data_IF_484044538075
#
_entry.id   IF_484044538075
#
_cell.length_a   1.000
_cell.length_b   1.000
_cell.length_c   1.000
_cell.angle_alpha   90.00
_cell.angle_beta   90.00
_cell.angle_gamma   90.00
#
_symmetry.space_group_name_H-M   'P 1'
#
loop_
_entity.id
_entity.type
_entity.pdbx_description
1 polymer ?
#
# COMPACT_ATOMS: atom_id res chain seq x y z
N UNK A 1 30.72 -0.44 -2.01
CA UNK A 1 29.76 0.43 -1.40
C UNK A 1 28.73 0.93 -1.89
N UNK A 2 27.65 0.48 -0.87
CA UNK A 2 26.12 0.90 -1.17
C UNK A 2 26.32 1.87 -0.77
N UNK A 3 25.55 3.08 -1.48
CA UNK A 3 24.90 4.06 -1.59
C UNK A 3 23.93 4.62 -0.21
N UNK A 4 23.79 3.45 0.10
CA UNK A 4 22.61 3.55 1.13
C UNK A 4 22.89 3.45 2.76
N UNK A 5 24.23 3.21 2.40
CA UNK A 5 24.81 2.89 4.39
C UNK A 5 25.12 4.60 4.79
N UNK A 6 25.06 5.75 4.17
CA UNK A 6 25.30 7.32 4.33
C UNK A 6 23.84 8.20 5.07
N UNK A 7 22.89 7.46 5.15
CA UNK A 7 21.69 8.17 5.56
C UNK A 7 21.39 7.43 7.60
N UNK A 8 22.33 6.73 7.64
CA UNK A 8 22.10 5.62 8.79
C UNK A 8 21.97 6.89 10.15
N UNK A 9 22.68 7.82 10.11
CA UNK A 9 23.22 8.87 11.55
C UNK A 9 22.00 9.93 11.43
N UNK A 10 20.89 10.39 10.39
CA UNK A 10 19.98 11.28 11.40
C UNK A 10 18.76 10.47 11.54
N UNK A 11 18.09 9.55 12.66
CA UNK A 11 16.74 9.30 12.58
C UNK A 11 15.78 10.61 12.92
N UNK A 12 16.19 11.50 13.76
CA UNK A 12 15.56 12.67 15.16
C UNK A 12 14.76 13.41 13.65
N UNK A 13 15.43 14.19 12.70
CA UNK A 13 14.85 14.86 11.74
C UNK A 13 13.82 14.86 11.14
N UNK A 14 13.95 13.44 10.30
CA UNK A 14 12.74 12.92 9.25
C UNK A 14 11.80 12.62 10.65
N UNK A 15 12.15 12.15 11.87
CA UNK A 15 10.84 11.50 12.32
C UNK A 15 9.61 13.10 12.84
N UNK A 16 10.44 14.24 12.44
CA UNK A 16 9.54 15.76 12.98
C UNK A 16 8.73 15.65 11.60
N UNK A 17 9.56 15.22 10.45
CA UNK A 17 8.31 15.66 9.39
C UNK A 17 7.05 14.53 9.30
N UNK A 18 7.23 13.13 9.90
CA UNK A 18 6.30 12.32 9.78
C UNK A 18 4.99 12.93 10.91
N UNK A 19 5.39 13.59 12.33
CA UNK A 19 4.45 14.14 12.95
C UNK A 19 3.87 14.93 12.24
N UNK A 20 4.32 15.80 11.37
CA UNK A 20 3.80 16.84 10.92
C UNK A 20 2.73 16.24 9.88
N UNK A 21 2.53 14.85 9.26
CA UNK A 21 2.23 14.66 8.16
C UNK A 21 1.56 13.21 9.18
N UNK A 22 1.31 13.19 10.49
CA UNK A 22 0.25 12.67 11.32
C UNK A 22 -0.78 13.52 11.53
N UNK A 23 -0.36 14.85 12.33
CA UNK A 23 -1.29 16.23 12.11
C UNK A 23 -1.91 16.13 11.39
N UNK A 24 -0.94 16.41 10.12
CA UNK A 24 -2.11 17.05 8.75
C UNK A 24 -2.66 16.02 8.21
N UNK A 25 -2.30 14.40 8.43
CA UNK A 25 -3.22 13.26 8.21
C UNK A 25 -4.37 12.79 9.05
N UNK A 26 -4.54 13.56 10.42
CA UNK A 26 -5.77 13.44 10.98
C UNK A 26 -6.45 14.87 11.04
N UNK A 27 -5.92 15.90 10.45
CA UNK A 27 -7.00 17.01 9.85
C UNK A 27 -7.20 16.93 8.65
N UNK A 28 -6.54 15.66 7.70
CA UNK A 28 -7.04 15.84 6.66
C UNK A 28 -8.35 14.66 6.58
N UNK A 29 -8.27 13.43 7.56
CA UNK A 29 -9.26 12.80 7.89
C UNK A 29 -10.65 13.53 8.21
N UNK A 30 -10.39 14.73 9.27
CA UNK A 30 -11.36 14.93 9.54
C UNK A 30 -11.98 16.07 8.24
N UNK A 31 -11.30 16.72 7.55
CA UNK A 31 -11.68 17.75 6.32
C UNK A 31 -12.03 16.70 4.95
N UNK A 32 -11.47 15.41 5.15
CA UNK A 32 -12.32 14.29 3.96
C UNK A 32 -13.41 13.81 4.22
N UNK A 33 -14.10 13.99 6.20
CA UNK A 33 -15.44 13.64 6.02
C UNK A 33 -16.09 14.32 6.26
N UNK A 34 -15.79 15.72 5.94
CA UNK A 34 -16.58 16.78 6.11
C UNK A 34 -16.09 17.81 4.63
N UNK A 35 -15.56 17.30 3.65
CA UNK A 35 -15.57 17.68 3.01
C UNK A 35 -16.90 16.89 1.82
N UNK A 36 -18.04 18.05 1.53
CA UNK A 36 -19.10 17.21 0.54
C UNK A 36 -18.30 17.45 -0.43
N UNK A 37 -18.18 15.53 -1.07
CA UNK A 37 -17.33 15.12 -2.24
C UNK A 37 -18.43 16.10 -3.56
N UNK A 38 -17.04 17.33 -4.37
CA UNK A 38 -17.38 18.59 -5.40
C UNK A 38 -18.20 17.56 -6.06
N UNK A 39 -19.80 17.39 -6.72
CA UNK A 39 -20.41 17.29 -7.76
C UNK A 39 -19.96 16.89 -9.37
N UNK A 40 -18.65 17.54 -8.95
CA UNK A 40 -18.36 17.25 -10.45
C UNK A 40 -16.54 16.25 -10.46
N UNK A 41 -16.60 15.17 -10.71
CA UNK A 41 -15.45 14.31 -11.17
C UNK A 41 -14.72 14.75 -11.64
N UNK A 42 -13.60 15.35 -11.97
CA UNK A 42 -12.85 15.95 -13.37
C UNK A 42 -13.15 14.56 -14.55
N UNK A 43 -13.69 14.78 -15.55
CA UNK A 43 -13.68 14.10 -16.61
C UNK A 43 -12.32 13.75 -17.13
N UNK A 44 -12.07 12.53 -17.41
CA UNK A 44 -11.00 11.70 -18.05
C UNK A 44 -10.48 10.08 -17.30
N UNK A 45 -9.62 9.46 -18.04
CA UNK A 45 -9.33 8.33 -17.29
C UNK A 45 -8.78 7.81 -16.20
N UNK A 46 -8.74 7.35 -15.59
CA UNK A 46 -8.30 7.72 -13.97
C UNK A 46 -6.89 8.07 -13.96
N UNK A 47 -6.15 8.30 -13.14
CA UNK A 47 -4.90 8.72 -13.17
C UNK A 47 -4.69 8.55 -11.70
N UNK A 48 -3.78 7.56 -11.66
CA UNK A 48 -3.23 6.89 -10.49
C UNK A 48 -1.80 7.22 -10.19
N UNK A 49 -0.92 7.27 -8.74
CA UNK A 49 0.08 8.22 -9.04
C UNK A 49 0.87 7.62 -7.50
N UNK A 50 2.24 7.65 -8.26
CA UNK A 50 2.74 7.30 -6.82
C UNK A 50 3.61 8.08 -6.32
N UNK A 51 3.70 8.54 -4.60
CA UNK A 51 4.23 9.06 -3.95
C UNK A 51 5.27 8.43 -2.95
N UNK A 52 6.68 8.60 -2.91
CA UNK A 52 7.64 8.85 -1.28
C UNK A 52 6.89 9.25 -0.27
N UNK A 53 6.89 8.34 0.83
CA UNK A 53 6.22 8.38 2.29
C UNK A 53 6.75 10.01 2.87
N UNK A 54 7.90 10.32 2.42
CA UNK A 54 8.52 12.08 2.80
C UNK A 54 7.29 13.03 2.40
N UNK A 55 6.88 12.95 0.65
CA UNK A 55 6.35 13.69 0.26
C UNK A 55 4.52 14.62 1.03
N UNK A 56 5.22 15.49 1.45
CA UNK A 56 4.37 16.14 2.34
C UNK A 56 3.07 17.12 1.57
N UNK A 57 2.10 16.42 -0.08
CA UNK A 57 1.54 17.29 -0.92
C UNK A 57 0.09 16.52 -0.04
N UNK A 58 -1.04 16.90 0.17
CA UNK A 58 -2.25 16.35 0.47
C UNK A 58 -2.90 15.58 -0.78
N UNK A 59 -2.32 14.47 -0.66
CA UNK A 59 -2.77 13.53 -1.87
C UNK A 59 -4.21 12.40 -1.40
N UNK A 60 -4.59 11.83 -2.40
CA UNK A 60 -5.51 10.77 -2.19
C UNK A 60 -5.20 9.30 -2.17
N UNK A 61 -4.37 8.57 -1.39
CA UNK A 61 -4.63 7.39 -0.80
C UNK A 61 -5.22 6.63 -1.30
N UNK A 62 -5.31 5.60 -1.51
CA UNK A 62 -5.99 4.66 -1.62
C UNK A 62 -6.14 3.44 -0.80
N UNK A 63 -7.10 3.74 0.08
CA UNK A 63 -7.52 2.61 1.02
C UNK A 63 -7.28 1.41 1.03
N UNK A 64 -6.45 0.48 1.88
CA UNK A 64 -6.78 -0.51 1.55
C UNK A 64 -7.24 -1.82 2.85
N UNK A 65 -7.35 -0.80 4.12
CA UNK A 65 -7.66 -1.79 5.45
C UNK A 65 -7.80 -0.97 6.59
N UNK A 66 -8.44 -1.71 7.70
CA UNK A 66 -7.60 -0.83 8.92
C UNK A 66 -7.22 -2.08 9.84
N UNK A 67 -6.31 -1.42 10.46
CA UNK A 67 -5.46 -2.36 11.53
C UNK A 67 -6.10 -2.59 13.02
N UNK A 68 -5.65 -3.24 13.47
CA UNK A 68 -6.54 -3.67 15.22
C UNK A 68 -5.88 -2.43 15.70
N UNK A 69 -5.13 -1.29 15.61
CA UNK A 69 -5.60 -0.19 16.72
C UNK A 69 -6.13 0.95 16.07
N UNK A 70 -7.39 0.48 15.39
CA UNK A 70 -8.00 1.35 14.10
C UNK A 70 -7.27 2.17 13.32
N UNK A 71 -6.03 2.18 12.97
CA UNK A 71 -5.41 2.99 11.90
C UNK A 71 -5.44 2.04 10.65
N UNK A 72 -6.07 3.55 9.50
CA UNK A 72 -5.83 2.86 8.50
C UNK A 72 -4.52 2.60 7.83
N UNK A 73 -4.86 1.47 6.92
CA UNK A 73 -3.86 0.72 6.39
C UNK A 73 -4.07 1.06 4.42
N UNK A 74 -3.33 1.31 3.83
CA UNK A 74 -2.87 2.01 2.29
C UNK A 74 -1.81 1.08 1.53
N UNK A 75 -2.31 1.22 -0.29
CA UNK A 75 -1.67 0.15 -0.83
C UNK A 75 -0.73 1.15 -1.35
N UNK A 76 0.17 0.17 -0.80
CA UNK A 76 2.24 1.03 -1.35
C UNK A 76 3.25 -0.02 -2.18
N UNK A 77 4.20 0.25 -2.31
CA UNK A 77 4.99 -0.35 -2.78
C UNK A 77 6.45 -0.51 -2.27
N UNK A 78 7.39 -1.42 -2.48
CA UNK A 78 8.49 -1.33 -2.16
C UNK A 78 9.45 -2.65 -2.84
N UNK A 79 10.77 -1.76 -3.25
CA UNK A 79 11.90 -2.81 -3.44
C UNK A 79 12.05 -3.52 -2.76
N UNK A 80 12.37 -4.83 -2.80
CA UNK A 80 12.59 -5.75 -1.84
C UNK A 80 13.47 -7.29 -2.47
N UNK A 81 14.25 -7.94 -2.48
CA UNK A 81 15.29 -8.77 -3.35
C UNK A 81 14.96 -8.74 -4.81
N UNK A 82 15.39 -7.32 -5.13
CA UNK A 82 15.26 -6.93 -6.79
C UNK A 82 14.05 -7.42 -7.30
N UNK A 83 12.72 -6.62 -6.82
CA UNK A 83 11.45 -7.31 -7.18
C UNK A 83 10.91 -5.83 -6.81
N UNK A 84 10.02 -5.45 -7.72
CA UNK A 84 9.06 -4.24 -6.61
C UNK A 84 7.36 -5.34 -6.57
N UNK A 85 7.65 -5.08 -4.93
CA UNK A 85 6.43 -5.67 -4.53
C UNK A 85 5.10 -4.66 -3.60
N UNK A 86 4.08 -5.29 -4.01
CA UNK A 86 2.97 -4.04 -3.48
C UNK A 86 3.37 -4.26 -1.66
N UNK A 87 2.87 -3.36 -0.69
CA UNK A 87 3.23 -3.33 0.71
C UNK A 87 2.08 -2.69 1.20
N UNK A 88 1.84 -3.30 2.60
CA UNK A 88 0.81 -2.50 3.02
C UNK A 88 1.41 -1.70 4.15
N UNK A 89 0.99 -0.27 3.76
CA UNK A 89 1.29 1.07 4.34
C UNK A 89 0.62 1.34 5.79
N UNK A 90 1.21 1.39 7.01
CA UNK A 90 0.28 1.60 8.33
C UNK A 90 1.08 3.02 9.11
N UNK A 91 0.54 4.15 8.63
CA UNK A 91 1.33 5.20 8.83
C UNK A 91 1.46 5.10 10.29
N UNK A 92 0.57 4.48 11.36
CA UNK A 92 0.89 4.14 12.99
C UNK A 92 2.03 3.37 13.05
N UNK A 93 2.29 2.37 12.73
CA UNK A 93 3.72 1.87 12.73
C UNK A 93 4.92 2.39 11.63
N UNK A 94 4.92 3.52 11.21
CA UNK A 94 5.78 4.59 10.40
C UNK A 94 6.03 3.80 9.55
N UNK A 95 5.63 2.88 8.51
CA UNK A 95 6.12 2.25 7.25
C UNK A 95 5.54 1.56 6.64
N UNK A 96 6.30 0.30 5.54
CA UNK A 96 5.72 0.03 4.56
C UNK A 96 5.77 -1.46 4.97
N UNK A 97 4.95 -2.59 4.76
CA UNK A 97 5.88 -3.95 5.04
C UNK A 97 4.94 -4.69 3.96
N UNK A 98 6.25 -5.75 3.42
CA UNK A 98 6.13 -6.61 2.64
C UNK A 98 6.27 -8.08 2.75
N UNK A 99 5.19 -9.07 2.21
CA UNK A 99 5.05 -10.19 2.82
C UNK A 99 5.94 -11.39 1.48
N UNK A 100 6.93 -11.36 2.06
CA UNK A 100 8.34 -12.33 1.39
C UNK A 100 9.01 -13.95 1.77
N UNK A 101 8.43 -14.86 1.53
CA UNK A 101 9.05 -15.61 1.97
C UNK A 101 9.23 -16.66 3.29
N UNK A 102 7.65 -16.23 3.90
CA UNK A 102 7.21 -16.82 5.24
C UNK A 102 7.28 -15.63 6.26
N UNK A 103 7.71 -14.46 5.75
CA UNK A 103 8.23 -13.21 6.97
C UNK A 103 7.51 -11.73 6.63
N UNK A 104 6.86 -11.19 7.52
CA UNK A 104 7.02 -9.50 7.07
C UNK A 104 8.24 -9.27 6.93
N UNK A 105 8.60 -8.61 6.18
CA UNK A 105 9.05 -7.49 5.56
C UNK A 105 9.35 -6.05 6.28
N UNK A 106 9.82 -5.07 7.25
CA UNK A 106 9.75 -4.04 7.48
C UNK A 106 10.31 -2.92 6.37
N UNK A 107 9.98 -1.96 5.95
CA UNK A 107 10.19 -1.04 4.68
C UNK A 107 10.37 0.11 5.50
N UNK A 108 10.65 1.49 5.33
CA UNK A 108 11.16 2.70 6.68
C UNK A 108 11.75 3.71 5.06
N UNK A 109 10.70 5.02 5.25
CA UNK A 109 10.72 6.40 4.63
C UNK A 109 10.90 5.68 3.31
N UNK A 110 11.96 6.24 2.52
CA UNK A 110 11.91 6.60 1.35
C UNK A 110 12.33 5.25 0.69
N UNK A 111 12.42 3.70 1.15
CA UNK A 111 11.94 2.72 0.64
C UNK A 111 10.78 2.35 0.13
N UNK A 112 10.11 3.12 0.26
CA UNK A 112 8.63 2.44 -0.62
C UNK A 112 7.27 4.27 -0.67
N UNK A 113 6.94 3.87 -1.85
CA UNK A 113 5.71 4.29 -2.64
C UNK A 113 4.24 4.10 -1.79
N UNK A 114 3.90 5.26 -1.84
CA UNK A 114 2.08 5.09 -1.88
C UNK A 114 1.53 5.26 -3.22
N UNK A 115 0.30 4.41 -3.24
CA UNK A 115 -0.43 4.76 -4.26
C UNK A 115 -1.63 5.76 -4.00
N UNK A 116 -1.88 6.70 -4.68
CA UNK A 116 -2.49 7.89 -4.75
C UNK A 116 -3.74 7.80 -6.12
N UNK A 117 -4.27 7.99 -6.31
CA UNK A 117 -5.62 8.29 -6.91
C UNK A 117 -6.24 9.56 -7.30
N UNK A 118 -5.61 10.49 -8.13
CA UNK A 118 -6.29 11.46 -8.33
C UNK A 118 -7.48 11.48 -8.96
N UNK A 119 -8.06 10.97 -9.86
CA UNK A 119 -8.74 10.84 -10.77
C UNK A 119 -9.34 9.13 -10.42
N UNK A 120 -10.83 8.57 -11.02
CA UNK A 120 -11.39 7.85 -11.31
C UNK A 120 -11.89 7.33 -9.67
N UNK A 121 -11.63 5.17 -9.63
CA UNK A 121 -12.12 5.45 -8.48
C UNK A 121 -11.19 3.23 -8.08
N UNK A 122 -10.76 3.24 -6.92
CA UNK A 122 -10.30 2.32 -6.56
C UNK A 122 -11.63 1.30 -5.91
N UNK A 123 -11.77 0.07 -6.47
CA UNK A 123 -12.54 -0.75 -6.29
C UNK A 123 -11.63 -2.41 -5.90
N UNK A 124 -12.30 -3.08 -4.74
CA UNK A 124 -11.37 -4.23 -4.76
C UNK A 124 -12.29 -5.50 -5.15
N UNK A 125 -12.14 -6.63 -5.97
CA UNK A 125 -12.90 -7.34 -6.61
C UNK A 125 -12.26 -8.59 -6.14
N UNK A 126 -13.35 -9.12 -6.10
CA UNK A 126 -13.16 -10.74 -5.01
C UNK A 126 -12.81 -11.63 -5.82
N UNK A 127 -11.74 -12.18 -5.92
CA UNK A 127 -10.98 -13.28 -6.35
C UNK A 127 -10.70 -14.34 -5.44
N UNK A 128 -9.99 -15.87 -5.81
CA UNK A 128 -9.85 -16.65 -5.02
C UNK A 128 -8.91 -17.78 -6.24
N UNK A 129 -8.23 -18.85 -5.38
CA UNK A 129 -7.56 -19.65 -6.12
C UNK A 129 -6.23 -19.38 -7.79
N UNK A 130 -5.34 -17.89 -7.14
CA UNK A 130 -4.67 -17.29 -8.37
C UNK A 130 -5.69 -16.72 -8.99
N UNK A 131 -6.79 -16.76 -9.24
CA UNK A 131 -7.39 -15.28 -9.94
C UNK A 131 -6.93 -14.22 -10.01
N UNK A 132 -6.71 -13.55 -11.31
CA UNK A 132 -6.53 -12.16 -11.01
C UNK A 132 -7.74 -11.47 -12.24
N UNK A 133 -8.36 -10.61 -11.53
CA UNK A 133 -9.41 -10.16 -12.64
C UNK A 133 -8.92 -9.34 -13.79
N UNK A 134 -9.29 -9.23 -15.35
CA UNK A 134 -8.73 -8.62 -16.07
C UNK A 134 -8.65 -7.17 -15.64
N UNK A 135 -9.32 -6.45 -14.60
CA UNK A 135 -9.50 -4.69 -14.28
C UNK A 135 -8.63 -4.64 -13.42
N UNK A 136 -7.86 -5.99 -12.77
CA UNK A 136 -6.78 -5.80 -11.91
C UNK A 136 -5.47 -4.60 -12.40
N UNK A 137 -5.27 -3.68 -11.51
CA UNK A 137 -4.20 -2.94 -11.49
C UNK A 137 -3.05 -3.26 -11.14
N UNK A 138 -1.76 -3.76 -11.95
CA UNK A 138 -0.60 -3.81 -11.72
C UNK A 138 0.36 -3.06 -10.92
N UNK A 139 0.70 -3.33 -9.66
CA UNK A 139 1.29 -2.41 -8.69
C UNK A 139 2.83 -2.37 -8.92
N UNK A 140 3.24 -3.70 -9.18
CA UNK A 140 4.79 -4.40 -9.17
C UNK A 140 5.29 -4.94 -10.14
N UNK A 141 6.20 -5.67 -9.92
CA UNK A 141 7.03 -6.81 -10.97
C UNK A 141 7.80 -7.51 -10.14
N UNK A 142 8.33 -9.01 -10.36
CA UNK A 142 8.93 -9.83 -10.05
C UNK A 142 10.33 -9.48 -10.68
N UNK A 143 11.27 -10.30 -10.14
CA UNK A 143 12.37 -10.29 -10.61
C UNK A 143 12.61 -11.58 -11.70
N UNK A 144 11.54 -12.44 -12.13
CA UNK A 144 11.33 -13.27 -13.23
C UNK A 144 10.34 -12.53 -14.22
N UNK A 145 10.03 -10.77 -13.94
CA UNK A 145 9.29 -10.29 -15.02
C UNK A 145 7.73 -10.80 -14.70
N UNK A 146 7.13 -11.42 -14.16
CA UNK A 146 5.33 -11.49 -13.49
C UNK A 146 5.32 -10.53 -12.95
N UNK A 147 4.10 -10.02 -13.62
CA UNK A 147 3.40 -8.90 -12.63
C UNK A 147 2.55 -9.15 -11.42
N UNK A 148 2.94 -8.02 -10.40
CA UNK A 148 1.91 -8.56 -8.96
C UNK A 148 1.24 -7.16 -8.82
N UNK A 149 0.14 -7.48 -8.13
CA UNK A 149 -1.06 -6.99 -7.90
C UNK A 149 -1.39 -6.66 -6.35
N UNK A 150 -1.69 -5.77 -5.97
CA UNK A 150 -2.60 -5.05 -4.63
C UNK A 150 -3.34 -5.87 -4.49
N UNK A 151 -3.13 -7.44 -3.59
CA UNK A 151 -4.63 -8.19 -3.15
C UNK A 151 -4.49 -7.32 -1.32
N UNK A 152 -5.79 -8.19 -0.57
CA UNK A 152 -6.11 -8.09 0.45
C UNK A 152 -6.80 -9.02 0.95
N UNK A 153 -6.59 -9.36 2.40
CA UNK A 153 -7.15 -10.44 3.16
C UNK A 153 -7.81 -10.37 4.46
N UNK A 154 -9.03 -11.27 5.32
CA UNK A 154 -9.09 -10.85 6.46
C UNK A 154 -7.94 -11.80 6.98
N UNK A 155 -7.54 -11.21 8.02
CA UNK A 155 -5.68 -11.72 9.01
C UNK A 155 -6.63 -11.81 10.67
N UNK A 156 -6.86 -12.54 11.14
CA UNK A 156 -7.42 -12.50 12.56
C UNK A 156 -8.37 -11.17 12.84
N UNK A 157 -9.54 -10.70 12.22
CA UNK A 157 -10.38 -10.15 12.20
C UNK A 157 -10.26 -8.71 11.37
N UNK A 158 -8.89 -8.64 10.74
CA UNK A 158 -9.13 -7.42 10.31
C UNK A 158 -8.45 -7.45 8.60
N UNK A 159 -8.72 -6.88 7.70
CA UNK A 159 -8.61 -6.42 6.39
C UNK A 159 -7.51 -6.09 6.00
N UNK A 160 -6.13 -6.76 5.55
CA UNK A 160 -4.77 -6.37 5.42
C UNK A 160 -3.85 -6.51 4.52
N UNK A 161 -3.85 -5.29 3.35
CA UNK A 161 -3.33 -5.40 2.35
C UNK A 161 -2.02 -6.26 2.13
N UNK A 162 -1.50 -7.23 1.01
CA UNK A 162 -0.71 -7.76 0.48
C UNK A 162 -0.15 -7.67 -0.78
N UNK A 163 0.01 -9.04 -1.60
CA UNK A 163 0.31 -8.93 -2.74
C UNK A 163 -0.72 -10.73 -3.63
N UNK A 164 -0.64 -10.28 -4.64
CA UNK A 164 -1.29 -11.76 -5.63
C UNK A 164 0.24 -11.37 -6.83
N UNK A 165 0.78 -12.16 -7.19
CA UNK A 165 1.25 -12.64 -8.67
C UNK A 165 1.27 -13.21 -9.13
N UNK A 166 1.43 -13.08 -10.32
CA UNK A 166 0.65 -14.11 -11.38
C UNK A 166 1.41 -15.34 -11.60
N UNK A 167 0.47 -16.03 -11.51
CA UNK A 167 0.65 -17.47 -11.45
C UNK A 167 0.52 -18.19 -9.67
N UNK A 168 0.71 -17.54 -9.18
CA UNK A 168 0.44 -17.96 -7.25
C UNK A 168 -0.56 -18.22 -7.20
N UNK A 169 -1.04 -19.31 -6.77
CA UNK A 169 -2.46 -20.07 -6.37
C UNK A 169 -3.18 -19.09 -4.88
N UNK A 170 -2.38 -18.51 -4.47
CA UNK A 170 -3.01 -17.13 -3.18
C UNK A 170 -2.44 -16.29 -2.96
N UNK A 171 -2.88 -15.11 -2.78
CA UNK A 171 -2.69 -13.95 -2.06
C UNK A 171 -1.67 -13.86 -0.75
N UNK A 172 -0.77 -13.35 -0.76
CA UNK A 172 0.02 -13.32 0.68
C UNK A 172 -0.32 -11.79 1.46
N UNK A 173 -0.56 -11.91 2.82
CA UNK A 173 -0.50 -10.81 3.27
C UNK A 173 0.59 -10.64 4.75
N UNK A 174 1.51 -9.74 5.03
CA UNK A 174 2.01 -9.14 5.67
C UNK A 174 1.44 -9.04 6.86
N UNK A 175 1.48 -9.83 8.03
CA UNK A 175 1.40 -9.83 9.18
C UNK A 175 1.86 -10.05 10.27
N UNK A 176 1.69 -9.52 11.60
CA UNK A 176 2.57 -10.12 12.80
C UNK A 176 3.76 -10.75 12.71
N UNK A 177 4.51 -10.15 12.00
CA UNK A 177 5.91 -10.70 11.27
C UNK A 177 6.14 -11.64 10.52
N UNK A 178 5.15 -12.18 10.27
CA UNK A 178 4.79 -13.20 9.24
C UNK A 178 4.13 -13.07 8.21
N UNK A 179 4.19 -13.65 6.60
CA UNK A 179 3.23 -13.82 5.26
C UNK A 179 2.26 -15.31 5.89
N UNK A 180 1.13 -14.60 5.69
CA UNK A 180 0.07 -15.30 5.13
C UNK A 180 -0.46 -15.87 4.24
N UNK A 181 -0.84 -16.69 4.02
CA UNK A 181 -1.74 -16.95 2.61
C UNK A 181 -2.59 -17.30 3.10
N UNK A 182 -3.65 -16.53 1.34
CA UNK A 182 -5.20 -16.83 1.70
C UNK A 182 -5.64 -17.24 0.09
N UNK A 183 -6.49 -18.57 -0.06
CA UNK A 183 -6.86 -18.82 -1.59
C UNK A 183 -8.66 -17.83 -1.66
N UNK A 184 -8.82 -17.45 -0.65
CA UNK A 184 -9.85 -15.98 -0.72
C UNK A 184 -9.34 -14.67 -0.32
N UNK A 185 -9.53 -13.49 -1.40
CA UNK A 185 -9.18 -11.85 -1.61
C UNK A 185 -9.79 -11.27 -2.37
N UNK A 186 -9.44 -10.05 -2.13
CA UNK A 186 -9.37 -9.42 -2.96
C UNK A 186 -8.18 -8.44 -4.32
N UNK A 187 -8.86 -8.23 -5.08
CA UNK A 187 -7.64 -7.79 -6.08
C UNK A 187 -8.38 -5.90 -6.13
N UNK A 188 -6.98 -5.41 -6.19
CA UNK A 188 -7.32 -4.26 -6.54
C UNK A 188 -7.49 -3.70 -7.59
N UNK A 189 -8.84 -3.07 -8.05
CA UNK A 189 -8.93 -2.88 -9.61
C UNK A 189 -8.88 -0.79 -9.29
N UNK A 190 -8.47 -0.33 -10.31
CA UNK A 190 -8.59 1.40 -10.86
C UNK A 190 -9.42 1.47 -12.39
N UNK A 191 -10.99 2.39 -11.88
CA UNK A 191 -11.82 1.91 -12.10
C UNK A 191 -12.13 3.75 -12.81
#
# INVERSE_FOLDING_TARGET
>A
MDPFMAYADEPRRLWRGWRRAEEMGAAWHREAADAQVPAARPAGPPLPWWTHAHDARPQRPVRAGTDLDGGPLYVGRAWHQSQLLPAKVAPKHQGAFVAWKGREHSKFFMQFEVLHLLRGRAEWIEASDGDIPAQAFPVGITSSGRQAFAARASVQGVVTPGRIVEGDNCCYVPYGHKEWAFENYEVLAIL
#
